data_IF_263676700233
#
_entry.id   IF_263676700233
#
_cell.length_a   1.000
_cell.length_b   1.000
_cell.length_c   1.000
_cell.angle_alpha   90.00
_cell.angle_beta   90.00
_cell.angle_gamma   90.00
#
_symmetry.space_group_name_H-M   'P 1'
#
loop_
_entity.id
_entity.type
_entity.pdbx_description
1 polymer ?
#
# COMPACT_ATOMS: atom_id res chain seq x y z
N UNK A 1 -6.49 3.91 5.80
CA UNK A 1 -5.42 4.82 4.12
C UNK A 1 -4.68 3.14 3.64
N UNK A 2 -4.90 3.04 2.28
CA UNK A 2 -4.35 2.23 1.72
C UNK A 2 -3.04 2.39 1.27
N UNK A 3 -1.76 1.69 1.82
CA UNK A 3 -0.38 2.23 1.28
C UNK A 3 0.23 0.84 0.42
N UNK A 4 0.78 1.86 -0.80
CA UNK A 4 1.35 0.53 -1.82
C UNK A 4 2.38 0.64 -2.09
N UNK A 5 3.45 -0.12 -2.20
CA UNK A 5 4.94 0.25 -1.99
C UNK A 5 5.38 -1.29 -3.00
N UNK A 6 6.71 -1.23 -3.35
CA UNK A 6 7.12 -2.26 -4.34
C UNK A 6 8.55 -2.70 -3.11
N UNK A 7 8.82 -4.00 -3.01
CA UNK A 7 9.84 -4.58 -2.57
C UNK A 7 10.98 -4.38 -3.45
N UNK A 8 12.66 -5.16 -3.52
CA UNK A 8 13.63 -4.83 -3.39
C UNK A 8 13.44 -5.49 -5.04
N UNK A 9 12.83 -6.23 -5.35
CA UNK A 9 12.29 -6.99 -6.70
C UNK A 9 11.55 -6.39 -7.64
N UNK A 10 10.85 -5.37 -6.92
CA UNK A 10 9.63 -4.17 -7.69
C UNK A 10 8.37 -5.47 -8.16
N UNK A 11 8.10 -6.28 -6.90
CA UNK A 11 7.00 -6.99 -6.62
C UNK A 11 6.01 -6.02 -5.43
N UNK A 12 4.89 -6.14 -6.13
CA UNK A 12 4.05 -5.27 -5.68
C UNK A 12 3.97 -5.86 -4.16
N UNK A 13 3.16 -4.75 -2.90
CA UNK A 13 2.78 -5.22 -1.31
C UNK A 13 1.89 -3.87 -1.53
N UNK A 14 0.67 -4.15 -1.24
CA UNK A 14 -0.21 -3.27 0.00
C UNK A 14 -0.27 -3.64 1.47
N UNK A 15 -0.79 -2.28 1.57
CA UNK A 15 -0.95 -2.34 3.17
C UNK A 15 -1.93 -1.41 3.85
N UNK A 16 -2.84 -1.65 5.08
CA UNK A 16 -3.89 -0.76 5.44
C UNK A 16 -2.74 0.05 6.75
N UNK A 17 -3.41 1.03 6.21
CA UNK A 17 -2.42 1.89 7.75
C UNK A 17 -3.88 2.80 7.90
N UNK A 18 -3.93 2.65 9.37
CA UNK A 18 -4.53 3.82 10.15
C UNK A 18 -4.38 4.76 10.87
N UNK A 19 -2.95 4.82 10.96
CA UNK A 19 -2.29 5.82 11.94
C UNK A 19 -1.40 6.78 10.99
N UNK A 20 -2.05 7.39 10.28
CA UNK A 20 -1.61 8.66 9.89
C UNK A 20 -2.75 9.89 9.16
N UNK A 21 -2.29 10.90 8.49
CA UNK A 21 -2.81 12.13 8.23
C UNK A 21 -2.41 13.17 7.74
N UNK A 22 -2.99 13.77 7.42
CA UNK A 22 -2.34 15.47 6.89
C UNK A 22 -1.60 16.19 8.11
N UNK A 23 -0.10 16.51 7.80
CA UNK A 23 0.06 17.40 8.95
C UNK A 23 0.48 18.98 8.32
N UNK A 24 0.52 19.13 7.06
CA UNK A 24 0.70 20.29 6.23
C UNK A 24 -0.14 20.16 4.95
N UNK A 25 -0.25 21.83 3.88
CA UNK A 25 -0.90 21.58 3.32
C UNK A 25 -0.50 20.64 1.45
N UNK A 26 0.97 19.99 1.62
CA UNK A 26 1.13 19.12 0.66
C UNK A 26 2.07 18.11 1.32
N UNK A 27 1.71 17.85 2.78
CA UNK A 27 2.79 16.71 3.81
C UNK A 27 1.29 15.77 4.27
N UNK A 28 1.66 14.67 4.46
CA UNK A 28 0.98 13.74 5.20
C UNK A 28 1.87 13.11 6.08
N UNK A 29 1.44 12.74 7.55
CA UNK A 29 2.63 11.62 7.90
C UNK A 29 1.63 10.38 8.51
N UNK A 30 2.83 9.25 8.27
CA UNK A 30 2.09 8.16 8.41
C UNK A 30 3.34 7.19 9.45
N UNK A 31 2.40 6.76 10.29
CA UNK A 31 3.16 6.20 12.18
C UNK A 31 3.10 4.48 11.18
N UNK A 32 4.22 3.99 11.34
CA UNK A 32 4.14 2.78 10.32
C UNK A 32 5.38 1.60 11.38
N UNK A 33 5.03 0.49 11.87
CA UNK A 33 5.87 -0.46 12.71
C UNK A 33 6.54 -1.66 12.06
N UNK A 34 7.23 -2.27 12.02
CA UNK A 34 7.89 -3.74 11.51
C UNK A 34 7.11 -4.22 10.50
N UNK A 35 7.18 -3.48 9.41
CA UNK A 35 6.32 -4.29 8.16
C UNK A 35 7.07 -4.48 6.93
N UNK A 36 6.21 -5.39 6.21
CA UNK A 36 7.09 -5.09 4.52
C UNK A 36 7.22 -3.95 4.05
N UNK A 37 5.96 -3.12 4.41
CA UNK A 37 5.67 -2.14 3.90
C UNK A 37 7.04 -0.84 4.17
N UNK A 38 7.33 -1.07 5.41
CA UNK A 38 8.28 -0.20 6.35
C UNK A 38 9.27 -0.36 5.59
N UNK A 39 9.78 -1.88 5.25
CA UNK A 39 11.08 -2.24 4.55
C UNK A 39 11.00 -1.53 3.28
N UNK A 40 10.41 -1.90 2.53
CA UNK A 40 10.19 -1.34 1.06
C UNK A 40 10.51 0.19 0.71
N UNK A 41 9.47 1.04 1.73
CA UNK A 41 9.64 2.74 1.53
C UNK A 41 11.29 2.94 1.75
N UNK A 42 11.82 1.77 2.99
CA UNK A 42 13.25 2.64 3.46
C UNK A 42 13.63 2.09 2.21
N UNK A 43 14.07 0.93 1.64
CA UNK A 43 14.30 1.15 -0.17
C UNK A 43 14.59 1.87 -0.76
N UNK A 44 12.94 2.05 -1.28
CA UNK A 44 12.84 2.38 -2.45
C UNK A 44 12.41 4.42 -2.41
N UNK A 45 12.11 4.39 -1.44
CA UNK A 45 12.02 5.90 -0.79
C UNK A 45 10.68 6.51 -1.97
N UNK A 46 9.77 5.65 -1.62
CA UNK A 46 8.51 6.07 -2.68
C UNK A 46 7.29 4.78 -1.91
N UNK A 47 6.30 5.30 -2.38
CA UNK A 47 5.03 4.82 -2.11
C UNK A 47 3.90 5.91 -2.69
N UNK A 48 2.19 5.26 -2.58
CA UNK A 48 1.02 5.52 -2.89
C UNK A 48 0.10 5.46 -2.29
N UNK A 49 -0.75 6.33 -2.09
CA UNK A 49 -2.25 6.34 -0.80
C UNK A 49 -3.15 6.38 -1.71
N UNK A 50 -4.02 5.32 -1.58
CA UNK A 50 -5.55 5.25 -1.99
C UNK A 50 -5.99 5.23 -0.79
N UNK A 51 -7.42 5.63 -1.25
CA UNK A 51 -8.72 5.37 -0.32
C UNK A 51 -9.53 4.48 -0.46
N UNK A 52 -9.65 3.60 0.69
CA UNK A 52 -10.50 2.16 0.66
C UNK A 52 -12.10 2.73 0.50
N UNK A 53 -12.71 1.67 -0.50
CA UNK A 53 -13.94 2.13 -0.50
C UNK A 53 -14.72 0.66 0.25
N UNK A 54 -16.09 1.06 0.19
CA UNK A 54 -17.37 -0.06 0.38
C UNK A 54 -17.26 -1.41 -0.16
N UNK A 55 -17.31 -1.58 -1.31
CA UNK A 55 -16.96 -2.39 -2.37
C UNK A 55 -15.79 -3.51 -1.68
N UNK A 56 -14.61 -2.78 -1.81
CA UNK A 56 -13.71 -3.54 -1.55
C UNK A 56 -12.92 -3.59 -0.11
N UNK A 57 -13.88 -3.62 0.97
CA UNK A 57 -14.02 -3.30 2.18
C UNK A 57 -12.94 -4.38 3.02
N UNK A 58 -13.31 -6.02 2.44
CA UNK A 58 -12.71 -7.10 2.77
C UNK A 58 -11.74 -6.97 2.27
N UNK A 59 -11.21 -6.88 1.18
CA UNK A 59 -9.81 -6.89 0.39
C UNK A 59 -8.92 -5.45 1.39
N UNK A 60 -8.93 -5.05 1.73
CA UNK A 60 -8.97 -3.47 2.23
C UNK A 60 -8.41 -3.95 3.74
N UNK A 61 -8.79 -4.59 4.56
CA UNK A 61 -9.28 -5.31 5.84
C UNK A 61 -7.82 -6.50 5.57
N UNK A 62 -8.07 -7.55 4.46
CA UNK A 62 -7.17 -8.06 4.87
C UNK A 62 -5.55 -8.15 4.43
N UNK A 63 -5.76 -6.78 3.53
CA UNK A 63 -4.36 -6.27 3.58
C UNK A 63 -3.62 -5.61 4.55
N UNK A 64 -4.53 -5.21 5.71
CA UNK A 64 -4.05 -4.80 6.64
C UNK A 64 -3.48 -6.09 7.94
N UNK A 65 -4.19 -7.13 7.86
CA UNK A 65 -4.56 -8.16 8.92
C UNK A 65 -3.24 -9.33 8.51
N UNK A 66 -2.27 -9.51 7.02
CA UNK A 66 -1.21 -10.11 6.24
C UNK A 66 -0.63 -9.32 6.26
N UNK A 67 0.76 -10.14 6.71
CA UNK A 67 1.83 -9.85 6.18
C UNK A 67 2.42 -10.10 5.01
N UNK A 68 2.66 -9.55 4.03
CA UNK A 68 3.29 -10.36 2.64
C UNK A 68 4.69 -10.96 3.07
N UNK A 69 5.15 -10.92 3.82
CA UNK A 69 6.87 -11.46 4.60
C UNK A 69 6.02 -13.15 4.64
N UNK A 70 4.61 -13.03 5.10
CA UNK A 70 4.22 -14.74 5.40
C UNK A 70 3.23 -15.42 4.18
N UNK A 71 2.62 -14.17 3.55
CA UNK A 71 1.87 -14.32 2.50
C UNK A 71 2.33 -13.99 1.11
N UNK A 72 3.38 -14.70 0.43
CA UNK A 72 3.94 -14.12 -0.92
C UNK A 72 2.91 -13.90 -1.54
N UNK A 73 1.35 -14.81 -2.24
CA UNK A 73 0.60 -14.24 -2.91
C UNK A 73 -0.71 -13.56 -2.27
N UNK A 74 -0.13 -12.62 -1.14
CA UNK A 74 -1.40 -11.41 -0.60
C UNK A 74 -1.52 -10.72 -1.70
N UNK A 75 -1.35 -10.02 -2.92
CA UNK A 75 -2.07 -9.37 -3.54
C UNK A 75 -3.34 -10.23 -4.24
N UNK A 76 -2.98 -11.15 -5.20
CA UNK A 76 -3.49 -12.14 -5.60
C UNK A 76 -4.91 -13.01 -5.03
N UNK A 77 -4.73 -12.97 -3.70
CA UNK A 77 -5.63 -13.35 -2.33
C UNK A 77 -6.82 -12.14 -2.54
N UNK A 78 -6.29 -10.69 -2.24
CA UNK A 78 -6.78 -9.89 -1.93
C UNK A 78 -7.09 -9.31 -3.15
N UNK A 79 -7.10 -9.84 -4.67
CA UNK A 79 -7.77 -9.76 -5.60
C UNK A 79 -7.48 -8.07 -6.36
N UNK A 80 -6.56 -7.62 -5.60
CA UNK A 80 -5.61 -6.37 -6.42
C UNK A 80 -5.19 -6.52 -7.60
N UNK A 81 -5.16 -5.63 -8.59
CA UNK A 81 -4.11 -5.14 -9.68
C UNK A 81 -3.85 -3.64 -9.17
N UNK A 82 -2.64 -4.20 -9.82
CA UNK A 82 -1.57 -2.87 -10.09
C UNK A 82 -1.13 -2.40 -11.39
N UNK A 83 -1.26 -1.06 -10.90
CA UNK A 83 -0.44 -0.47 -12.28
C UNK A 83 0.88 0.72 -11.76
N UNK A 84 1.80 0.85 -12.37
CA UNK A 84 3.09 1.26 -12.24
C UNK A 84 2.86 2.95 -12.30
N UNK A 85 2.82 3.80 -11.63
CA UNK A 85 2.80 5.32 -11.08
C UNK A 85 4.00 5.49 -12.33
N UNK A 86 3.16 7.26 -12.43
CA UNK A 86 3.77 7.86 -13.84
C UNK A 86 4.90 8.89 -12.82
N UNK A 87 4.73 8.92 -11.72
CA UNK A 87 5.29 10.29 -10.49
C UNK A 87 6.44 9.79 -9.65
N UNK A 88 6.53 7.92 -9.00
CA UNK A 88 7.17 7.36 -8.34
C UNK A 88 7.16 5.88 -8.62
N UNK A 89 8.38 5.73 -8.11
CA UNK A 89 8.68 4.02 -8.32
C UNK A 89 7.70 3.21 -7.12
N UNK A 90 6.73 3.69 -7.68
CA UNK A 90 5.61 2.59 -6.60
C UNK A 90 4.32 2.30 -7.39
N UNK A 91 3.68 1.48 -6.80
CA UNK A 91 2.41 0.65 -7.65
C UNK A 91 0.79 1.59 -7.14
N UNK A 92 -0.06 1.74 -7.91
CA UNK A 92 -1.20 2.03 -8.07
C UNK A 92 -2.29 1.13 -7.65
N UNK A 93 -3.44 1.25 -7.09
CA UNK A 93 -4.37 -0.37 -7.30
C UNK A 93 -5.14 0.43 -7.72
N UNK A 94 -5.47 -0.63 -8.74
CA UNK A 94 -6.24 -0.08 -10.36
C UNK A 94 -7.82 -0.84 -9.26
N UNK A 95 -8.08 -1.39 -8.60
CA UNK A 95 -9.59 -1.50 -7.96
C UNK A 95 -10.14 0.01 -7.13
N UNK A 96 -9.05 0.31 -6.63
CA UNK A 96 -9.46 1.48 -5.66
C UNK A 96 -9.95 3.13 -6.59
N UNK A 97 -10.52 3.82 -5.79
CA UNK A 97 -11.16 4.67 -6.71
C UNK A 97 -10.12 5.97 -6.62
N UNK A 98 -8.99 6.41 -6.01
CA UNK A 98 -8.60 7.42 -5.97
C UNK A 98 -6.75 6.75 -6.17
N UNK A 99 -6.40 7.15 -7.56
CA UNK A 99 -5.60 6.63 -8.50
C UNK A 99 -3.84 8.11 -8.52
#
# INVERSE_FOLDING_TARGET
>A
MIIASYDEHGKANVMNADWGGIVGMDQIIISLGDHQTTDNIMINKAFTVSMADVEHVAACDYVGLVSKRNEPNKMEIAGFHTTKSEFVNAPVIDELPLK
#
